data_IF_454815096715
#
_entry.id   IF_454815096715
#
_cell.length_a   1.000
_cell.length_b   1.000
_cell.length_c   1.000
_cell.angle_alpha   90.00
_cell.angle_beta   90.00
_cell.angle_gamma   90.00
#
_symmetry.space_group_name_H-M   'P 1'
#
loop_
_entity.id
_entity.type
_entity.pdbx_description
1 polymer ?
#
# COMPACT_ATOMS: atom_id res chain seq x y z
N UNK A 1 -22.97 45.45 -82.14
CA UNK A 1 -21.86 46.45 -82.22
C UNK A 1 -20.68 46.24 -81.63
N UNK A 2 -19.94 45.17 -82.07
CA UNK A 2 -18.43 45.80 -82.75
C UNK A 2 -17.34 46.64 -81.92
N UNK A 3 -16.55 45.35 -81.59
CA UNK A 3 -14.92 46.02 -81.50
C UNK A 3 -14.36 46.49 -80.53
N UNK A 4 -13.07 46.54 -80.27
CA UNK A 4 -11.95 45.87 -80.61
C UNK A 4 -10.87 45.82 -79.38
N UNK A 5 -10.22 44.64 -79.69
CA UNK A 5 -8.71 44.29 -79.93
C UNK A 5 -7.94 45.69 -78.79
N UNK A 6 -7.30 45.36 -78.04
CA UNK A 6 -5.67 45.12 -78.27
C UNK A 6 -4.93 43.99 -76.98
N UNK A 7 -3.86 43.13 -77.92
CA UNK A 7 -2.82 42.71 -77.12
C UNK A 7 -1.80 43.38 -76.48
N UNK A 8 -1.34 43.33 -75.02
CA UNK A 8 -0.10 43.68 -74.44
C UNK A 8 0.70 42.24 -74.30
N UNK A 9 1.91 41.39 -74.89
CA UNK A 9 2.19 40.49 -74.34
C UNK A 9 3.23 40.72 -73.18
N UNK A 10 3.41 40.82 -71.91
CA UNK A 10 4.52 41.04 -70.99
C UNK A 10 5.22 39.69 -71.13
N UNK A 11 6.50 39.63 -71.28
CA UNK A 11 7.48 38.83 -70.96
C UNK A 11 8.11 38.77 -69.58
N UNK A 12 7.43 37.97 -68.56
CA UNK A 12 8.28 38.00 -67.04
C UNK A 12 9.33 36.71 -67.26
N UNK A 13 10.43 37.01 -67.76
CA UNK A 13 11.67 36.12 -67.20
C UNK A 13 11.32 35.86 -65.78
N UNK A 14 10.97 34.98 -65.07
CA UNK A 14 11.07 34.19 -63.88
C UNK A 14 12.28 33.41 -63.69
N UNK A 15 13.37 34.51 -63.06
CA UNK A 15 14.86 33.59 -62.55
C UNK A 15 13.78 32.48 -61.05
N UNK A 16 13.74 31.63 -61.47
CA UNK A 16 13.88 30.49 -60.33
C UNK A 16 15.03 30.44 -59.73
N UNK A 17 15.13 31.35 -58.15
CA UNK A 17 15.89 30.85 -57.33
C UNK A 17 15.67 29.48 -56.70
N UNK A 18 16.20 27.86 -57.14
CA UNK A 18 15.98 27.31 -56.05
C UNK A 18 16.75 27.51 -54.87
N UNK A 19 16.02 27.80 -53.65
CA UNK A 19 16.53 27.38 -52.72
C UNK A 19 16.59 26.24 -52.18
N UNK A 20 17.25 25.14 -51.99
CA UNK A 20 16.97 24.10 -50.87
C UNK A 20 16.31 23.84 -49.63
N UNK A 21 15.06 23.64 -49.50
CA UNK A 21 14.15 23.54 -48.58
C UNK A 21 15.03 22.42 -47.85
N UNK A 22 15.63 22.55 -46.83
CA UNK A 22 15.98 21.84 -46.17
C UNK A 22 14.82 21.54 -45.26
N UNK A 23 13.83 20.57 -45.47
CA UNK A 23 13.06 20.00 -44.27
C UNK A 23 13.85 19.12 -43.11
N UNK A 24 14.02 20.05 -42.14
CA UNK A 24 14.74 19.90 -41.01
C UNK A 24 13.25 19.13 -40.25
N UNK A 25 13.37 17.69 -40.50
CA UNK A 25 12.50 16.86 -39.56
C UNK A 25 13.26 17.04 -38.40
N UNK A 26 12.62 17.76 -37.58
CA UNK A 26 12.45 17.77 -35.69
C UNK A 26 11.77 16.69 -35.15
N UNK A 27 11.93 15.51 -35.51
CA UNK A 27 11.64 13.98 -34.51
C UNK A 27 11.73 14.65 -33.49
N UNK A 28 11.04 15.19 -32.99
CA UNK A 28 10.69 15.37 -31.51
C UNK A 28 9.97 14.04 -30.74
N UNK A 29 10.84 13.69 -30.99
CA UNK A 29 10.96 12.46 -29.93
C UNK A 29 10.49 13.02 -28.20
N UNK A 30 8.98 12.97 -28.53
CA UNK A 30 8.22 13.46 -27.33
C UNK A 30 7.66 12.29 -26.63
N UNK A 31 8.66 11.85 -25.98
CA UNK A 31 8.50 10.31 -25.83
C UNK A 31 7.60 11.21 -24.38
N UNK A 32 6.64 11.47 -24.28
CA UNK A 32 5.62 12.10 -23.29
C UNK A 32 5.83 11.41 -21.89
N UNK A 33 6.98 12.07 -20.74
CA UNK A 33 6.89 11.26 -19.66
C UNK A 33 5.93 10.87 -18.96
N UNK A 34 5.57 9.33 -19.67
CA UNK A 34 3.74 8.89 -18.75
C UNK A 34 3.97 8.88 -17.48
N UNK A 35 2.81 9.54 -16.93
CA UNK A 35 2.77 9.25 -15.36
C UNK A 35 2.46 8.33 -14.88
N UNK A 36 2.91 7.74 -14.17
CA UNK A 36 3.12 6.20 -13.34
C UNK A 36 2.35 6.21 -11.78
N UNK A 37 1.72 5.81 -11.25
CA UNK A 37 1.42 5.70 -10.16
C UNK A 37 2.84 5.73 -8.80
N UNK A 38 2.16 6.42 -8.38
CA UNK A 38 3.71 7.06 -7.22
C UNK A 38 4.51 7.77 -7.66
N UNK A 39 4.72 8.29 -9.20
CA UNK A 39 5.83 9.77 -9.69
C UNK A 39 5.12 11.15 -8.54
N UNK A 40 6.55 11.34 -8.64
CA UNK A 40 6.34 12.57 -7.72
C UNK A 40 5.18 13.74 -8.45
N UNK A 41 4.43 14.51 -8.08
CA UNK A 41 3.20 15.53 -8.38
C UNK A 41 4.16 17.02 -8.36
N UNK A 42 4.10 17.94 -9.00
CA UNK A 42 5.35 19.57 -8.68
C UNK A 42 4.83 20.09 -7.43
N UNK A 43 3.93 19.37 -6.43
CA UNK A 43 3.73 20.01 -5.28
C UNK A 43 3.59 19.16 -4.75
N UNK A 44 4.45 17.80 -4.79
CA UNK A 44 4.83 16.60 -3.91
C UNK A 44 5.44 17.40 -2.89
N UNK A 45 5.60 16.86 -1.37
CA UNK A 45 6.60 17.11 -0.59
C UNK A 45 7.68 15.99 -0.80
N UNK A 46 8.86 16.75 0.00
CA UNK A 46 9.91 16.17 -0.17
C UNK A 46 10.59 14.73 -0.06
N UNK A 47 9.95 14.07 0.63
CA UNK A 47 10.34 12.73 0.64
C UNK A 47 9.85 11.48 -0.42
N UNK A 48 8.66 12.45 -0.84
CA UNK A 48 7.40 11.62 -2.24
C UNK A 48 8.56 11.22 -2.91
N UNK A 49 9.24 11.64 -3.54
CA UNK A 49 10.30 10.88 -4.73
C UNK A 49 11.02 9.98 -4.53
N UNK A 50 11.16 9.21 -5.95
CA UNK A 50 11.53 7.96 -5.31
C UNK A 50 13.45 7.72 -4.62
N UNK A 51 13.87 6.63 -4.34
CA UNK A 51 14.84 6.72 -3.72
C UNK A 51 16.30 6.51 -4.97
N UNK A 52 17.38 6.41 -4.43
CA UNK A 52 18.13 5.94 -5.40
C UNK A 52 18.89 4.72 -6.08
N UNK A 53 18.15 3.63 -5.76
CA UNK A 53 18.02 2.01 -5.78
C UNK A 53 16.98 2.25 -6.89
N UNK A 54 17.44 1.18 -8.11
CA UNK A 54 16.86 0.63 -9.16
C UNK A 54 15.81 -0.55 -8.52
N UNK A 55 14.73 -0.78 -9.14
CA UNK A 55 13.72 -1.69 -8.21
C UNK A 55 13.26 -2.94 -9.22
N UNK A 56 13.50 -3.94 -8.68
CA UNK A 56 13.49 -5.39 -9.14
C UNK A 56 11.83 -5.76 -7.85
N UNK A 57 11.51 -6.92 -9.06
CA UNK A 57 10.33 -7.16 -8.87
C UNK A 57 9.95 -8.84 -9.06
N UNK A 58 9.33 -9.41 -7.78
CA UNK A 58 9.48 -10.87 -8.46
C UNK A 58 8.09 -11.57 -7.66
N UNK A 59 7.17 -12.34 -8.16
CA UNK A 59 5.91 -13.09 -7.39
C UNK A 59 6.86 -14.26 -7.09
N UNK A 60 5.78 -14.76 -5.71
CA UNK A 60 6.48 -16.18 -4.90
C UNK A 60 4.94 -16.64 -4.89
N UNK A 61 4.57 -17.88 -4.63
CA UNK A 61 3.58 -18.71 -3.88
C UNK A 61 4.16 -19.11 -2.95
N UNK A 62 3.68 -19.25 -1.83
CA UNK A 62 4.14 -19.53 -0.32
C UNK A 62 3.16 -20.41 0.40
N UNK A 63 3.04 -21.54 1.22
CA UNK A 63 2.46 -22.60 1.52
C UNK A 63 2.23 -22.33 3.33
N UNK A 64 1.54 -22.37 4.02
CA UNK A 64 0.94 -22.05 5.12
C UNK A 64 0.54 -23.00 5.75
N UNK A 65 1.25 -24.44 6.13
CA UNK A 65 0.50 -25.73 6.13
C UNK A 65 0.13 -26.17 7.36
N UNK A 66 -1.20 -26.50 7.07
CA UNK A 66 -1.94 -27.21 8.73
C UNK A 66 -2.82 -26.46 9.17
N UNK A 67 -2.99 -24.93 8.39
CA UNK A 67 -4.10 -23.62 9.18
C UNK A 67 -5.71 -24.20 9.51
N UNK A 68 -6.04 -23.58 10.04
CA UNK A 68 -7.36 -23.80 10.74
C UNK A 68 -8.27 -23.68 9.44
N UNK A 69 -8.73 -24.37 8.90
CA UNK A 69 -10.23 -23.96 7.70
C UNK A 69 -11.54 -23.24 8.80
N UNK A 70 -11.28 -22.78 9.23
CA UNK A 70 -12.72 -21.65 9.67
C UNK A 70 -13.45 -21.83 8.67
N UNK A 71 -13.89 -21.68 7.78
CA UNK A 71 -15.12 -21.95 7.18
C UNK A 71 -15.58 -23.43 6.86
N UNK A 72 -15.13 -24.14 7.13
CA UNK A 72 -15.18 -25.93 7.06
C UNK A 72 -15.14 -26.45 8.65
N UNK A 73 -15.13 -25.77 9.60
CA UNK A 73 -14.77 -26.84 10.44
C UNK A 73 -15.91 -26.20 11.94
N UNK A 74 -16.27 -27.39 12.31
CA UNK A 74 -17.80 -27.58 13.20
C UNK A 74 -16.88 -27.59 14.78
N UNK A 75 -17.78 -26.36 15.63
CA UNK A 75 -17.40 -26.15 16.93
C UNK A 75 -16.45 -26.30 17.20
N UNK A 76 -15.71 -27.62 18.50
CA UNK A 76 -14.38 -27.91 18.80
C UNK A 76 -13.33 -28.52 17.36
N UNK A 77 -14.17 -29.18 16.64
CA UNK A 77 -13.42 -30.49 15.64
C UNK A 77 -13.15 -28.98 14.59
N UNK A 78 -11.50 -29.17 14.57
CA UNK A 78 -10.81 -27.74 13.13
C UNK A 78 -10.64 -28.63 12.31
N UNK A 79 -10.98 -28.59 11.23
CA UNK A 79 -10.55 -28.59 9.64
C UNK A 79 -9.39 -27.96 9.82
N UNK A 80 -8.44 -28.57 8.95
CA UNK A 80 -7.33 -28.09 8.55
C UNK A 80 -6.61 -28.69 7.01
N UNK A 81 -6.18 -27.19 6.65
CA UNK A 81 -6.20 -26.96 4.97
C UNK A 81 -4.67 -26.20 5.31
N UNK A 82 -4.10 -26.51 3.49
CA UNK A 82 -2.90 -26.04 3.43
C UNK A 82 -3.34 -24.51 2.80
N UNK A 83 -2.79 -23.52 3.75
CA UNK A 83 -3.31 -22.03 3.16
C UNK A 83 -2.55 -21.80 2.46
N UNK A 84 -2.74 -21.23 0.27
CA UNK A 84 -1.80 -20.75 0.14
C UNK A 84 -1.84 -18.84 0.09
N UNK A 85 -0.71 -18.48 0.34
CA UNK A 85 0.06 -16.72 0.08
C UNK A 85 0.37 -16.64 -1.59
N UNK A 86 -0.17 -15.65 -2.24
CA UNK A 86 0.01 -15.54 -3.66
C UNK A 86 1.38 -14.08 -2.58
N UNK A 87 2.47 -13.62 -3.44
CA UNK A 87 2.78 -11.85 -2.65
C UNK A 87 3.92 -12.01 -3.96
N UNK A 88 4.15 -10.16 -4.10
CA UNK A 88 4.82 -9.76 -4.43
C UNK A 88 5.65 -9.07 -3.73
N UNK A 89 7.08 -9.31 -4.50
CA UNK A 89 8.45 -8.53 -3.65
C UNK A 89 9.17 -7.73 -4.51
N UNK A 90 9.09 -6.90 -4.13
CA UNK A 90 9.89 -5.66 -4.19
C UNK A 90 11.13 -5.04 -3.49
N UNK A 91 12.22 -4.95 -4.13
CA UNK A 91 13.56 -5.18 -3.95
C UNK A 91 14.80 -4.20 -4.46
N UNK A 92 15.67 -3.48 -4.07
CA UNK A 92 16.62 -3.14 -4.73
C UNK A 92 17.27 -3.51 -5.56
N UNK A 93 17.40 -3.51 -6.96
CA UNK A 93 18.30 -4.45 -7.88
C UNK A 93 19.46 -3.79 -8.59
N UNK A 94 20.03 -4.38 -9.66
CA UNK A 94 20.72 -3.95 -10.27
C UNK A 94 20.40 -4.25 -11.95
N UNK A 95 20.32 -3.31 -12.58
CA UNK A 95 19.53 -3.41 -13.78
C UNK A 95 20.93 -3.57 -14.75
N UNK A 96 20.63 -4.40 -16.13
CA UNK A 96 21.68 -4.17 -17.01
C UNK A 96 21.33 -3.19 -18.16
N UNK A 97 22.35 -2.55 -18.75
CA UNK A 97 22.51 -1.20 -19.28
C UNK A 97 21.09 -1.05 -20.02
N UNK A 98 20.58 -2.09 -20.57
CA UNK A 98 19.64 -1.62 -21.63
C UNK A 98 17.75 -2.13 -20.97
N UNK A 99 18.15 -2.81 -19.84
CA UNK A 99 17.08 -2.96 -19.46
C UNK A 99 16.14 -2.11 -18.88
N UNK A 100 15.02 -1.46 -19.05
CA UNK A 100 14.04 -0.25 -18.37
C UNK A 100 13.30 -0.86 -17.11
N UNK A 101 13.26 0.07 -16.15
CA UNK A 101 12.71 0.19 -14.99
C UNK A 101 11.43 0.27 -15.58
N UNK A 102 10.16 -0.75 -15.98
CA UNK A 102 9.02 -0.65 -16.36
C UNK A 102 8.14 -1.77 -16.75
N UNK A 103 7.28 -2.23 -15.41
CA UNK A 103 6.31 -3.33 -15.31
C UNK A 103 5.37 -3.16 -15.90
N UNK A 104 4.38 -4.36 -16.29
CA UNK A 104 3.17 -4.39 -16.49
C UNK A 104 2.88 -5.07 -15.40
N UNK A 105 1.53 -5.03 -14.23
CA UNK A 105 1.13 -5.53 -13.52
C UNK A 105 -0.59 -5.60 -13.97
N UNK A 106 -0.71 -6.97 -13.88
CA UNK A 106 -1.94 -7.60 -14.12
C UNK A 106 -2.77 -7.27 -13.07
N UNK A 107 -3.66 -7.30 -13.25
CA UNK A 107 -4.98 -6.39 -12.15
C UNK A 107 -6.62 -6.95 -12.13
N UNK A 108 -7.09 -6.82 -11.37
CA UNK A 108 -8.95 -7.28 -11.66
C UNK A 108 -9.45 -6.34 -10.84
N UNK A 109 -10.87 -5.82 -11.23
CA UNK A 109 -11.62 -5.15 -10.32
C UNK A 109 -13.14 -6.16 -10.59
N UNK A 110 -14.15 -5.80 -9.90
CA UNK A 110 -15.29 -6.56 -9.36
C UNK A 110 -15.35 -7.37 -8.14
N UNK A 111 -15.93 -8.22 -7.93
CA UNK A 111 -16.07 -8.77 -6.83
C UNK A 111 -16.41 -10.24 -7.40
N UNK A 112 -15.75 -11.13 -6.94
CA UNK A 112 -16.00 -13.03 -6.91
C UNK A 112 -17.25 -13.28 -6.31
N UNK A 113 -18.07 -13.98 -7.11
CA UNK A 113 -19.36 -14.30 -7.16
C UNK A 113 -20.81 -13.21 -6.59
N UNK A 114 -20.21 -12.24 -7.69
CA UNK A 114 -21.36 -11.46 -7.48
C UNK A 114 -21.40 -10.71 -8.91
N UNK A 115 -22.80 -11.35 -9.82
CA UNK A 115 -23.33 -10.76 -11.14
C UNK A 115 -23.23 -9.61 -11.03
N UNK A 116 -23.28 -8.69 -9.84
CA UNK A 116 -24.11 -7.58 -10.42
C UNK A 116 -22.56 -6.40 -10.45
N UNK A 117 -21.43 -7.32 -9.89
CA UNK A 117 -19.81 -6.92 -10.40
C UNK A 117 -19.03 -8.01 -10.81
N UNK A 118 -19.46 -8.25 -12.06
CA UNK A 118 -18.15 -8.95 -12.41
C UNK A 118 -16.77 -8.63 -12.58
N UNK A 119 -16.02 -9.87 -12.78
CA UNK A 119 -14.56 -9.71 -13.00
C UNK A 119 -14.41 -9.23 -14.29
N UNK A 120 -13.22 -7.58 -13.60
CA UNK A 120 -13.34 -6.93 -15.18
C UNK A 120 -11.53 -7.12 -15.15
N UNK A 121 -10.43 -7.60 -15.86
CA UNK A 121 -9.51 -7.90 -16.07
C UNK A 121 -8.67 -6.25 -16.44
N UNK A 122 -7.74 -5.39 -15.87
CA UNK A 122 -7.03 -4.66 -16.48
C UNK A 122 -5.74 -4.71 -16.10
N UNK A 123 -4.62 -3.82 -16.65
CA UNK A 123 -3.53 -3.95 -16.34
C UNK A 123 -2.86 -2.66 -16.15
N UNK A 124 -1.85 -2.29 -15.49
CA UNK A 124 -1.38 -0.76 -15.43
C UNK A 124 0.46 -0.88 -15.24
N UNK A 125 0.91 0.24 -15.53
CA UNK A 125 2.52 0.01 -15.65
C UNK A 125 3.19 0.40 -13.88
N UNK A 126 4.01 -0.04 -13.92
CA UNK A 126 4.54 -0.04 -12.77
C UNK A 126 6.38 0.80 -12.73
N UNK A 127 7.30 1.16 -11.79
CA UNK A 127 8.47 1.46 -11.74
C UNK A 127 9.14 0.47 -11.15
N UNK A 128 9.03 -1.14 -12.01
CA UNK A 128 9.96 -2.07 -11.33
C UNK A 128 10.26 -2.71 -12.84
N UNK A 129 11.36 -3.35 -12.36
CA UNK A 129 11.99 -4.69 -13.80
C UNK A 129 11.65 -6.02 -12.93
N UNK A 130 10.87 -6.95 -13.85
CA UNK A 130 10.35 -8.26 -13.54
C UNK A 130 11.61 -9.00 -13.80
N UNK A 131 11.96 -9.42 -12.14
CA UNK A 131 13.07 -10.54 -12.10
C UNK A 131 14.60 -10.26 -12.19
N UNK A 132 14.67 -8.95 -12.07
CA UNK A 132 15.60 -8.15 -12.32
C UNK A 132 17.30 -8.67 -10.97
N UNK A 133 18.24 -8.97 -11.22
CA UNK A 133 19.06 -9.46 -10.23
C UNK A 133 19.40 -8.59 -9.01
N UNK A 134 19.14 -9.25 -7.60
CA UNK A 134 18.95 -8.31 -6.71
C UNK A 134 20.64 -7.40 -6.35
N UNK A 135 19.98 -6.32 -5.63
CA UNK A 135 21.64 -5.53 -5.24
C UNK A 135 21.78 -5.51 -3.84
N UNK A 136 23.03 -6.30 -3.68
CA UNK A 136 23.19 -6.66 -2.39
C UNK A 136 23.88 -5.84 -1.34
N UNK A 137 23.90 -5.63 -0.16
CA UNK A 137 24.82 -4.91 0.93
C UNK A 137 24.97 -5.93 1.83
N UNK A 138 25.88 -5.34 2.50
CA UNK A 138 25.90 -5.71 3.96
C UNK A 138 25.13 -5.82 4.86
N UNK A 139 24.61 -6.73 5.45
CA UNK A 139 23.37 -6.73 6.54
C UNK A 139 22.23 -7.28 6.34
N UNK A 140 21.75 -6.94 4.92
CA UNK A 140 20.96 -6.77 4.16
C UNK A 140 19.83 -5.33 4.04
N UNK A 141 18.80 -5.32 3.37
CA UNK A 141 17.47 -4.59 3.70
C UNK A 141 16.48 -4.74 4.87
N UNK A 142 16.09 -3.86 5.67
CA UNK A 142 14.97 -4.14 6.37
C UNK A 142 14.13 -4.52 5.72
N UNK A 143 12.70 -5.29 6.16
CA UNK A 143 11.43 -5.85 5.42
C UNK A 143 10.31 -5.00 5.72
N UNK A 144 9.76 -4.85 5.07
CA UNK A 144 8.24 -4.36 4.58
C UNK A 144 7.96 -5.44 4.26
N UNK A 145 6.02 -5.24 4.82
CA UNK A 145 5.35 -6.35 5.01
C UNK A 145 4.04 -5.70 5.11
N UNK A 146 2.93 -5.71 3.35
CA UNK A 146 2.38 -5.00 2.97
C UNK A 146 1.17 -5.99 3.14
N UNK A 147 0.11 -5.83 3.99
CA UNK A 147 -1.49 -6.34 3.89
C UNK A 147 -2.43 -5.29 3.14
N UNK A 148 -3.39 -5.80 2.35
CA UNK A 148 -4.74 -5.18 1.46
C UNK A 148 -5.80 -5.11 2.63
N UNK A 149 -6.54 -4.05 2.48
CA UNK A 149 -8.21 -3.96 2.65
C UNK A 149 -8.74 -5.44 2.10
N UNK A 150 -10.22 -5.70 2.90
CA UNK A 150 -11.20 -6.30 2.03
C UNK A 150 -12.34 -6.17 1.25
N UNK A 151 -12.28 -6.11 -0.16
CA UNK A 151 -11.45 -7.09 -1.10
C UNK A 151 -10.73 -6.30 -1.88
N UNK A 152 -9.26 -6.56 -1.91
CA UNK A 152 -8.31 -6.16 -2.42
C UNK A 152 -7.20 -7.28 -3.32
N UNK A 153 -5.62 -6.17 -3.01
CA UNK A 153 -4.52 -7.41 -3.58
C UNK A 153 -3.51 -7.11 -3.15
N UNK A 154 -2.24 -7.66 -3.58
CA UNK A 154 -0.98 -7.52 -3.03
C UNK A 154 -1.08 -6.24 -3.96
N UNK A 155 -1.55 -5.80 -4.96
CA UNK A 155 -0.86 -4.81 -5.67
C UNK A 155 -1.62 -3.30 -5.52
N UNK A 156 -2.51 -3.24 -4.75
CA UNK A 156 -3.08 -2.25 -4.57
C UNK A 156 -2.23 -0.96 -3.99
N UNK A 157 -0.88 -1.00 -3.55
CA UNK A 157 0.00 -0.30 -3.07
C UNK A 157 1.24 0.22 -3.86
N UNK A 158 1.04 -0.58 -5.01
CA UNK A 158 2.09 -0.07 -6.08
C UNK A 158 3.55 0.92 -6.01
N UNK A 159 2.36 2.16 -5.78
CA UNK A 159 3.07 3.50 -5.88
C UNK A 159 4.03 3.75 -4.43
N UNK A 160 3.27 2.58 -3.64
CA UNK A 160 4.40 2.93 -2.05
C UNK A 160 5.34 2.44 -1.77
N UNK A 161 5.02 0.49 -2.81
CA UNK A 161 5.94 -0.70 -2.21
C UNK A 161 7.01 -0.45 -2.94
N UNK A 162 6.52 0.20 -4.76
CA UNK A 162 7.97 0.87 -5.20
C UNK A 162 8.72 1.50 -4.79
N UNK A 163 8.10 2.59 -4.65
CA UNK A 163 8.85 3.81 -3.69
C UNK A 163 9.67 3.80 -2.68
N UNK A 164 8.97 2.66 -1.56
CA UNK A 164 10.34 2.66 -0.33
C UNK A 164 11.16 1.13 -1.24
N UNK A 165 11.06 0.60 -1.79
CA UNK A 165 11.78 -0.19 -2.54
C UNK A 165 13.22 0.51 -2.97
N UNK A 166 12.45 1.46 -3.71
CA UNK A 166 13.86 2.42 -4.31
C UNK A 166 14.70 3.27 -3.27
N UNK A 167 14.17 2.91 -1.96
CA UNK A 167 15.01 3.65 -0.78
C UNK A 167 15.44 3.05 -0.18
N UNK A 168 15.73 1.15 -0.84
CA UNK A 168 16.61 0.58 -0.09
C UNK A 168 15.37 -0.51 1.39
N UNK A 169 14.29 -1.12 0.48
CA UNK A 169 13.58 -1.90 1.53
C UNK A 169 13.58 -3.08 0.72
N UNK A 170 13.19 -3.86 1.21
CA UNK A 170 12.27 -5.45 0.69
C UNK A 170 11.08 -5.03 0.89
N UNK A 171 10.27 -4.87 0.11
CA UNK A 171 8.66 -4.91 0.64
C UNK A 171 7.89 -6.07 0.27
N UNK A 172 7.16 -6.83 0.87
CA UNK A 172 6.26 -8.11 0.30
C UNK A 172 4.76 -7.34 0.30
N UNK A 173 4.03 -7.61 -0.66
CA UNK A 173 3.25 -7.70 -0.29
C UNK A 173 1.97 -8.87 -0.35
N UNK A 174 0.71 -9.04 0.35
CA UNK A 174 0.45 -10.38 0.25
C UNK A 174 -1.25 -10.46 -0.32
N UNK A 175 -1.41 -11.21 -1.17
CA UNK A 175 -2.88 -11.65 -1.73
C UNK A 175 -3.25 -12.49 -0.19
N UNK A 176 -3.89 -12.03 0.40
CA UNK A 176 -4.73 -12.81 1.66
C UNK A 176 -5.75 -13.50 0.72
N UNK A 177 -5.67 -15.16 1.11
CA UNK A 177 -6.47 -16.15 0.49
C UNK A 177 -7.57 -15.95 1.12
N UNK A 178 -8.84 -16.17 0.39
CA UNK A 178 -10.59 -15.74 0.48
C UNK A 178 -10.73 -14.30 1.00
N UNK A 179 -9.50 -13.46 0.48
CA UNK A 179 -10.25 -12.28 0.59
C UNK A 179 -9.78 -11.25 -0.07
N UNK A 180 -8.94 -11.75 -1.67
CA UNK A 180 -8.79 -11.09 -2.74
C UNK A 180 -10.08 -10.38 -3.33
N UNK A 181 -10.21 -10.07 -4.96
CA UNK A 181 -11.42 -9.84 -5.56
C UNK A 181 -11.46 -11.08 -6.17
N UNK A 182 -11.10 -11.64 -6.51
CA UNK A 182 -11.01 -13.29 -7.07
C UNK A 182 -11.77 -14.52 -6.28
N UNK A 183 -11.36 -14.01 -4.87
CA UNK A 183 -11.61 -16.11 -4.17
C UNK A 183 -12.31 -14.84 -2.81
N UNK A 184 -13.08 -14.28 -2.09
CA UNK A 184 -13.83 -13.35 -1.51
C UNK A 184 -14.84 -13.93 -0.78
N UNK A 185 -14.41 -14.91 0.41
CA UNK A 185 -15.48 -15.96 1.23
C UNK A 185 -16.19 -14.96 2.70
N UNK A 186 -16.22 -15.81 3.16
CA UNK A 186 -17.14 -15.34 4.01
C UNK A 186 -15.79 -14.62 5.52
N UNK A 187 -16.36 -13.53 6.29
CA UNK A 187 -15.34 -12.46 6.52
C UNK A 187 -15.03 -13.45 7.86
N UNK A 188 -15.16 -14.36 8.61
CA UNK A 188 -14.45 -15.13 9.49
C UNK A 188 -13.04 -15.38 9.26
N UNK A 189 -12.87 -16.39 7.98
CA UNK A 189 -11.15 -16.71 8.02
C UNK A 189 -10.79 -15.29 7.33
N UNK A 190 -11.38 -14.01 6.85
CA UNK A 190 -10.20 -12.75 6.79
C UNK A 190 -10.04 -12.49 8.15
N UNK A 191 -10.80 -12.73 9.61
CA UNK A 191 -10.82 -12.19 10.89
C UNK A 191 -9.81 -12.71 11.21
N UNK A 192 -9.42 -14.21 11.10
CA UNK A 192 -8.93 -15.00 11.99
C UNK A 192 -7.50 -15.31 11.22
N UNK A 193 -6.92 -15.18 9.86
CA UNK A 193 -5.98 -15.41 9.28
C UNK A 193 -5.06 -14.06 8.74
N UNK A 194 -5.96 -12.98 9.06
CA UNK A 194 -4.48 -11.80 8.82
C UNK A 194 -3.67 -11.57 9.28
N UNK A 195 -3.42 -11.63 10.34
CA UNK A 195 -2.42 -11.47 11.43
C UNK A 195 -1.35 -12.81 11.25
N UNK A 196 -2.05 -14.19 11.07
CA UNK A 196 -1.30 -15.07 10.97
C UNK A 196 -0.45 -14.96 9.73
N UNK A 197 -0.96 -14.39 8.65
CA UNK A 197 -0.74 -14.36 7.39
C UNK A 197 0.85 -14.17 7.65
N UNK A 198 0.76 -12.73 8.02
CA UNK A 198 1.49 -11.09 8.32
C UNK A 198 2.89 -11.81 9.47
N UNK A 199 2.43 -12.77 10.02
CA UNK A 199 3.86 -13.25 11.10
C UNK A 199 4.34 -14.33 10.27
N UNK A 200 3.59 -15.40 9.42
CA UNK A 200 4.05 -16.41 8.56
C UNK A 200 5.02 -16.07 7.23
N UNK A 201 4.36 -14.84 6.55
CA UNK A 201 5.25 -14.10 5.81
C UNK A 201 6.38 -13.45 6.44
N UNK A 202 6.61 -12.77 7.02
CA UNK A 202 7.72 -12.52 8.18
C UNK A 202 8.84 -13.77 8.52
N UNK A 203 8.16 -14.67 8.86
CA UNK A 203 9.22 -16.16 9.41
C UNK A 203 9.95 -16.57 7.71
N UNK A 204 8.79 -16.54 6.63
CA UNK A 204 9.30 -17.24 5.49
C UNK A 204 10.39 -16.20 4.67
N UNK A 205 10.30 -14.66 4.79
CA UNK A 205 11.07 -14.42 4.51
C UNK A 205 12.50 -14.18 5.64
N UNK A 206 12.51 -14.26 6.61
CA UNK A 206 13.60 -14.40 7.44
C UNK A 206 14.10 -15.75 6.61
N UNK A 207 13.83 -16.95 6.58
CA UNK A 207 13.83 -18.21 6.13
C UNK A 207 14.57 -18.09 4.74
N UNK A 208 14.09 -17.27 3.95
CA UNK A 208 14.67 -17.31 2.54
C UNK A 208 15.72 -16.12 2.40
N UNK A 209 15.99 -15.39 3.53
CA UNK A 209 16.85 -14.33 3.52
C UNK A 209 18.16 -15.23 4.28
N UNK A 210 18.19 -16.37 5.34
CA UNK A 210 19.55 -16.95 5.04
C UNK A 210 20.56 -17.46 4.04
N UNK A 211 21.77 -17.36 4.55
CA UNK A 211 22.65 -17.89 4.10
C UNK A 211 22.26 -19.53 3.84
N UNK A 212 22.65 -19.79 2.49
CA UNK A 212 22.09 -21.49 2.05
C UNK A 212 20.40 -21.81 1.93
N UNK A 213 19.97 -21.02 1.60
CA UNK A 213 18.65 -21.16 1.65
C UNK A 213 18.27 -21.13 -0.06
N UNK A 214 19.41 -20.99 -1.37
CA UNK A 214 19.14 -20.67 -2.29
C UNK A 214 18.13 -19.95 -2.91
N UNK A 215 17.42 -19.05 -2.23
CA UNK A 215 16.66 -18.38 -2.97
C UNK A 215 17.65 -16.55 -3.25
N UNK A 216 16.96 -15.92 -4.13
CA UNK A 216 17.46 -14.71 -4.58
C UNK A 216 17.00 -13.76 -3.36
N UNK A 217 16.88 -14.23 -2.26
CA UNK A 217 16.25 -13.47 -0.91
C UNK A 217 17.78 -13.58 -0.19
N UNK A 218 18.56 -14.60 -0.36
CA UNK A 218 19.75 -15.16 0.60
C UNK A 218 20.67 -13.70 0.40
N UNK A 219 20.90 -13.14 1.59
CA UNK A 219 21.26 -12.32 2.19
C UNK A 219 20.88 -10.55 1.71
N UNK A 220 19.68 -10.48 0.92
CA UNK A 220 19.07 -9.28 0.50
C UNK A 220 18.48 -8.72 1.41
N UNK A 221 17.57 -9.77 2.71
CA UNK A 221 16.30 -9.19 3.62
C UNK A 221 17.25 -9.28 5.26
N UNK A 222 17.43 -8.48 5.50
CA UNK A 222 17.45 -8.11 6.65
C UNK A 222 15.77 -7.78 8.10
N UNK A 223 15.43 -9.20 8.19
CA UNK A 223 13.86 -9.71 8.84
C UNK A 223 13.80 -9.26 10.29
N UNK A 224 15.40 -8.87 10.97
CA UNK A 224 14.83 -8.35 12.00
C UNK A 224 14.85 -7.11 12.56
N UNK A 225 14.60 -6.20 11.31
CA UNK A 225 13.89 -4.72 11.07
C UNK A 225 13.13 -5.11 10.21
N UNK A 226 11.51 -5.79 10.44
CA UNK A 226 10.33 -5.71 10.02
C UNK A 226 9.55 -4.42 10.34
N UNK A 227 9.00 -3.92 9.31
CA UNK A 227 7.44 -2.61 9.72
C UNK A 227 6.14 -4.01 9.00
N UNK A 228 5.42 -3.12 9.43
CA UNK A 228 4.27 -3.89 8.93
C UNK A 228 3.12 -2.51 8.34
N UNK A 229 2.56 -2.51 7.36
CA UNK A 229 1.78 -1.68 6.55
C UNK A 229 0.26 -2.53 6.13
N UNK A 230 -0.65 -1.79 6.85
CA UNK A 230 -1.69 -2.33 6.44
C UNK A 230 -3.08 -1.02 6.07
N UNK A 231 -3.77 -1.63 5.19
CA UNK A 231 -4.84 -0.55 5.18
C UNK A 231 -6.24 -1.73 5.29
N UNK A 232 -7.21 -0.67 6.00
CA UNK A 232 -8.85 -1.48 6.33
C UNK A 232 -8.18 -2.71 7.30
N UNK A 233 -9.10 -3.78 6.59
CA UNK A 233 -8.46 -5.71 6.98
C UNK A 233 -7.27 -5.62 7.21
N UNK A 234 -6.27 -4.45 6.42
CA UNK A 234 -5.10 -5.27 6.32
C UNK A 234 -4.63 -4.18 7.63
N UNK A 235 -4.74 -2.91 7.85
CA UNK A 235 -4.08 -2.45 9.08
C UNK A 235 -4.78 -3.57 10.53
N UNK A 236 -5.83 -4.02 10.96
CA UNK A 236 -6.28 -4.57 11.40
C UNK A 236 -5.63 -5.85 11.75
N UNK A 237 -4.96 -6.96 10.54
CA UNK A 237 -4.08 -7.46 10.54
C UNK A 237 -2.59 -7.22 11.10
N UNK A 238 -2.41 -5.87 10.85
CA UNK A 238 -0.74 -5.47 10.91
C UNK A 238 -0.65 -4.74 12.89
N UNK A 239 -2.00 -4.41 13.30
CA UNK A 239 -2.48 -4.03 14.16
C UNK A 239 -2.30 -5.54 15.32
N UNK A 240 -3.18 -6.64 14.72
CA UNK A 240 -2.85 -7.62 15.56
C UNK A 240 -1.82 -8.26 15.77
N UNK A 241 -1.18 -8.51 14.40
CA UNK A 241 0.19 -9.04 14.24
C UNK A 241 1.64 -8.26 15.01
N UNK A 242 1.21 -6.89 15.32
CA UNK A 242 2.34 -5.71 16.19
C UNK A 242 1.99 -6.03 18.04
N UNK A 243 0.67 -6.84 18.41
CA UNK A 243 0.49 -7.24 19.83
C UNK A 243 -0.54 -6.34 20.17
N UNK A 244 -1.65 -5.58 18.97
CA UNK A 244 -2.89 -5.50 19.64
C UNK A 244 -4.04 -6.76 20.03
N UNK A 245 -4.30 -7.20 20.88
CA UNK A 245 -4.97 -8.49 21.22
C UNK A 245 -6.99 -7.81 21.44
N UNK A 246 -7.30 -9.08 20.77
CA UNK A 246 -8.55 -9.45 20.54
C UNK A 246 -9.14 -9.08 22.08
N UNK A 247 -10.56 -8.59 22.10
CA UNK A 247 -11.69 -8.48 23.10
C UNK A 247 -12.42 -9.58 23.21
N UNK A 248 -12.65 -9.77 24.73
CA UNK A 248 -13.43 -11.18 24.85
C UNK A 248 -14.90 -11.25 24.17
N UNK A 249 -15.46 -9.97 24.19
CA UNK A 249 -16.30 -9.61 22.94
C UNK A 249 -15.94 -10.24 21.41
N UNK A 250 -15.20 -9.88 21.04
CA UNK A 250 -14.70 -10.00 19.63
C UNK A 250 -14.67 -11.75 19.19
N UNK A 251 -13.97 -12.29 20.34
CA UNK A 251 -13.66 -13.40 20.38
C UNK A 251 -15.40 -14.33 20.17
N UNK A 252 -15.72 -13.95 21.77
CA UNK A 252 -17.56 -14.85 21.47
C UNK A 252 -18.36 -14.61 20.43
N UNK A 253 -18.40 -13.67 19.72
CA UNK A 253 -18.88 -12.70 17.91
C UNK A 253 -18.68 -14.11 16.90
N UNK A 254 -17.16 -14.01 16.92
CA UNK A 254 -16.65 -14.92 15.88
C UNK A 254 -17.08 -16.37 15.72
N UNK A 255 -16.79 -16.80 17.25
CA UNK A 255 -17.55 -18.06 17.59
C UNK A 255 -18.90 -18.57 17.63
N UNK A 256 -19.82 -17.47 17.73
CA UNK A 256 -20.96 -17.65 16.83
C UNK A 256 -21.52 -17.67 15.88
N UNK A 257 -20.60 -16.90 15.01
CA UNK A 257 -20.52 -17.14 13.52
C UNK A 257 -19.45 -18.52 12.70
N UNK A 258 -18.68 -18.88 13.48
CA UNK A 258 -18.41 -20.15 13.50
C UNK A 258 -19.00 -21.47 13.72
N UNK A 259 -20.09 -21.24 14.10
CA UNK A 259 -20.52 -22.87 15.01
C UNK A 259 -19.78 -23.59 16.26
N UNK A 260 -19.20 -21.54 16.84
CA UNK A 260 -18.94 -22.15 18.67
C UNK A 260 -17.09 -22.69 18.33
N UNK A 261 -16.63 -22.47 17.22
CA UNK A 261 -15.03 -22.68 16.71
C UNK A 261 -13.92 -21.46 17.93
N UNK A 262 -13.40 -22.15 18.12
CA UNK A 262 -12.95 -21.19 19.53
C UNK A 262 -11.14 -21.14 19.32
N UNK A 263 -10.64 -21.18 17.83
CA UNK A 263 -9.28 -20.66 17.09
C UNK A 263 -9.51 -19.19 17.28
N UNK A 264 -10.29 -18.19 17.24
CA UNK A 264 -9.69 -16.95 17.61
C UNK A 264 -9.47 -16.72 19.09
N UNK A 265 -10.13 -17.09 19.86
CA UNK A 265 -9.50 -17.15 21.38
C UNK A 265 -8.03 -17.32 21.71
N UNK A 266 -7.20 -18.19 20.89
CA UNK A 266 -5.69 -18.16 20.86
C UNK A 266 -5.27 -16.58 20.51
N UNK A 267 -5.92 -15.82 20.25
CA UNK A 267 -5.38 -13.92 19.89
C UNK A 267 -6.35 -12.94 20.94
N UNK A 268 -6.96 -13.67 21.60
CA UNK A 268 -7.75 -12.92 23.00
C UNK A 268 -6.47 -12.03 24.00
N UNK A 269 -6.45 -11.13 23.94
CA UNK A 269 -5.93 -10.54 25.13
C UNK A 269 -5.92 -11.10 26.78
N UNK A 270 -4.75 -11.59 26.94
CA UNK A 270 -4.28 -12.20 28.17
C UNK A 270 -4.40 -13.76 27.68
N UNK A 271 -4.29 -14.38 26.92
CA UNK A 271 -4.50 -15.67 26.68
C UNK A 271 -2.97 -16.30 26.11
N UNK A 272 -2.44 -17.45 26.62
CA UNK A 272 -1.35 -17.64 26.53
C UNK A 272 -0.40 -17.27 25.33
N UNK A 273 -1.19 -18.15 24.32
CA UNK A 273 -0.38 -18.16 22.84
C UNK A 273 -0.71 -16.74 22.00
N UNK A 274 -1.37 -15.78 22.31
CA UNK A 274 -1.45 -14.53 22.45
C UNK A 274 -0.02 -13.60 22.97
N UNK A 275 0.09 -13.62 23.96
CA UNK A 275 1.33 -13.31 24.50
C UNK A 275 2.58 -14.18 24.06
N UNK A 276 2.43 -14.90 23.80
CA UNK A 276 4.11 -16.04 22.82
C UNK A 276 3.96 -15.56 21.82
N UNK A 277 3.12 -14.67 21.03
CA UNK A 277 2.74 -14.24 19.51
C UNK A 277 3.49 -12.79 19.75
N UNK A 278 3.99 -12.02 20.37
CA UNK A 278 4.85 -11.58 20.05
C UNK A 278 6.37 -11.44 19.43
N UNK A 279 6.19 -11.32 18.14
CA UNK A 279 7.68 -10.79 17.36
C UNK A 279 8.53 -9.48 17.47
N UNK A 280 9.77 -9.64 18.63
CA UNK A 280 10.76 -8.09 18.26
C UNK A 280 11.31 -8.10 17.30
N UNK A 281 10.96 -8.55 15.79
CA UNK A 281 11.52 -8.42 15.13
C UNK A 281 10.43 -7.10 14.04
N UNK A 282 9.52 -6.99 14.73
CA UNK A 282 8.65 -5.85 14.46
C UNK A 282 9.14 -4.70 15.32
N UNK A 283 9.21 -3.71 14.27
CA UNK A 283 9.74 -2.29 14.90
C UNK A 283 8.70 -1.00 14.66
N UNK A 284 7.59 -1.41 13.90
CA UNK A 284 7.04 -0.31 13.47
C UNK A 284 6.04 -0.83 12.65
N UNK A 285 4.67 0.39 12.85
CA UNK A 285 3.31 -0.07 12.23
C UNK A 285 3.10 1.33 11.64
N UNK A 286 2.52 0.90 10.15
CA UNK A 286 1.69 1.75 9.50
C UNK A 286 0.21 1.64 8.96
N UNK A 287 -0.83 2.09 9.56
CA UNK A 287 -2.13 1.51 9.78
C UNK A 287 -3.29 2.89 8.87
N UNK A 288 -3.33 2.38 7.57
CA UNK A 288 -4.53 3.25 7.15
C UNK A 288 -5.77 3.07 7.62
N UNK A 289 -6.51 3.53 7.69
CA UNK A 289 -7.75 3.55 8.08
C UNK A 289 -7.87 2.34 8.68
N UNK A 290 -7.81 1.70 10.01
CA UNK A 290 -7.85 0.36 10.52
C UNK A 290 -8.52 0.04 10.69
N UNK A 291 -9.29 -1.04 10.12
CA UNK A 291 -11.29 -1.73 10.67
C UNK A 291 -11.21 -2.45 12.00
N UNK A 292 -11.90 -2.28 12.66
CA UNK A 292 -12.36 -3.02 13.83
C UNK A 292 -12.94 -2.35 14.93
N UNK A 293 -11.90 -1.27 15.14
CA UNK A 293 -12.88 -0.37 16.60
C UNK A 293 -14.16 0.07 16.97
N UNK A 294 -15.08 0.25 15.88
CA UNK A 294 -16.66 0.23 15.86
C UNK A 294 -17.15 -0.94 16.14
N UNK A 295 -16.79 -2.02 15.68
CA UNK A 295 -16.95 -3.42 16.26
C UNK A 295 -16.65 -4.28 17.40
N UNK A 296 -15.96 -3.45 18.37
CA UNK A 296 -15.73 -3.54 19.81
C UNK A 296 -14.52 -4.79 19.09
N UNK A 297 -13.54 -4.69 18.26
CA UNK A 297 -12.75 -6.25 18.10
C UNK A 297 -11.63 -6.07 18.91
N UNK A 298 -11.44 -4.55 19.52
CA UNK A 298 -10.10 -4.49 21.30
C UNK A 298 -11.20 -3.46 21.94
N UNK A 299 -11.11 -3.76 22.73
CA UNK A 299 -10.90 -2.58 24.35
C UNK A 299 -9.87 -2.36 24.95
N UNK A 300 -9.59 -1.35 26.08
CA UNK A 300 -8.48 -0.55 26.46
C UNK A 300 -7.32 -1.77 26.37
N UNK A 301 -7.77 -2.88 27.10
CA UNK A 301 -6.47 -3.89 27.64
C UNK A 301 -5.93 -4.37 26.18
N UNK A 302 -6.52 -4.80 25.31
CA UNK A 302 -6.21 -5.29 24.30
C UNK A 302 -5.23 -4.25 23.48
N UNK A 303 -5.64 -2.69 23.06
CA UNK A 303 -4.74 -1.44 22.73
C UNK A 303 -3.88 -1.43 23.11
N UNK A 304 -3.32 -1.68 24.81
CA UNK A 304 -2.11 -1.27 25.54
C UNK A 304 -1.33 -2.78 24.98
N UNK A 305 -1.69 -3.62 24.65
CA UNK A 305 -0.68 -4.78 24.01
C UNK A 305 0.27 -4.28 22.73
N UNK A 306 -0.22 -2.87 21.94
CA UNK A 306 0.57 -2.57 21.01
C UNK A 306 1.48 -1.44 21.98
N UNK A 307 2.84 -2.19 21.50
CA UNK A 307 3.97 -1.38 22.12
C UNK A 307 5.03 -0.54 21.33
N UNK A 308 4.61 -1.28 19.84
CA UNK A 308 5.82 -0.71 18.42
C UNK A 308 5.71 0.72 18.20
N UNK A 309 6.48 1.69 17.77
CA UNK A 309 6.22 2.70 17.02
C UNK A 309 4.72 2.76 16.24
N UNK A 310 3.48 3.65 16.06
CA UNK A 310 2.79 3.62 15.03
C UNK A 310 2.04 4.64 14.64
N UNK A 311 2.17 4.18 13.15
CA UNK A 311 1.40 5.29 12.43
C UNK A 311 0.22 5.25 11.90
N UNK A 312 -0.39 6.38 11.95
CA UNK A 312 -2.34 5.90 12.05
C UNK A 312 -2.69 6.84 10.58
N UNK A 313 -2.98 6.42 9.85
CA UNK A 313 -3.71 7.24 8.60
C UNK A 313 -5.30 6.95 8.85
N UNK A 314 -5.96 8.55 8.41
CA UNK A 314 -7.35 8.43 8.09
C UNK A 314 -8.07 9.64 7.34
N UNK A 315 -8.89 9.19 6.86
CA UNK A 315 -9.74 10.18 6.28
C UNK A 315 -10.82 10.83 7.49
N UNK A 316 -10.64 11.85 7.80
CA UNK A 316 -12.07 12.48 9.19
C UNK A 316 -13.55 12.28 8.61
N UNK A 317 -13.85 11.77 7.71
CA UNK A 317 -15.11 11.16 6.77
C UNK A 317 -15.28 10.16 6.66
N UNK A 318 -14.88 8.96 7.21
CA UNK A 318 -14.52 7.60 7.28
C UNK A 318 -15.78 6.83 7.26
N UNK A 319 -16.62 6.18 6.43
CA UNK A 319 -17.23 5.87 6.61
C UNK A 319 -17.98 4.10 6.54
N UNK A 320 -16.55 3.88 6.84
CA UNK A 320 -16.26 2.30 6.64
C UNK A 320 -15.54 1.47 8.07
N UNK A 321 -14.04 2.30 8.56
CA UNK A 321 -13.81 1.92 9.63
C UNK A 321 -13.93 3.18 10.93
N UNK A 322 -15.02 3.90 10.61
CA UNK A 322 -15.18 5.34 10.88
C UNK A 322 -13.62 5.76 11.76
N UNK A 323 -14.16 7.75 12.14
CA UNK A 323 -12.97 7.87 12.66
C UNK A 323 -12.43 8.26 13.66
N UNK A 324 -13.33 9.01 14.48
CA UNK A 324 -13.69 8.94 15.89
C UNK A 324 -14.20 7.77 17.01
N UNK A 325 -14.79 7.39 16.46
CA UNK A 325 -14.79 6.00 16.97
C UNK A 325 -14.29 4.97 16.56
N UNK A 326 -13.28 5.13 15.34
CA UNK A 326 -12.68 4.26 14.50
C UNK A 326 -11.16 4.55 14.88
N UNK A 327 -10.28 4.87 13.73
CA UNK A 327 -8.95 4.72 13.31
C UNK A 327 -8.83 5.77 14.80
N UNK A 328 -9.22 7.15 15.06
CA UNK A 328 -9.06 8.18 16.34
C UNK A 328 -9.09 7.35 17.69
N UNK A 329 -10.51 6.26 17.66
CA UNK A 329 -10.24 5.84 19.12
C UNK A 329 -9.13 4.86 19.08
N UNK A 330 -8.86 4.10 18.34
CA UNK A 330 -7.50 3.22 18.10
C UNK A 330 -6.51 3.97 18.37
N UNK A 331 -5.89 4.90 17.87
CA UNK A 331 -4.83 5.99 18.44
C UNK A 331 -4.83 6.28 19.83
N UNK A 332 -6.10 6.92 20.04
CA UNK A 332 -6.23 7.06 21.88
C UNK A 332 -5.87 5.98 22.94
N UNK A 333 -6.40 4.99 22.66
CA UNK A 333 -6.02 3.70 23.16
C UNK A 333 -4.93 3.16 23.32
N UNK A 334 -3.91 3.07 22.03
CA UNK A 334 -2.83 2.38 22.17
C UNK A 334 -2.05 3.16 22.93
N UNK A 335 -2.13 3.53 24.11
CA UNK A 335 -1.50 4.54 24.79
C UNK A 335 -0.01 4.09 25.72
N UNK A 336 0.40 2.52 25.39
CA UNK A 336 1.94 1.98 25.15
C UNK A 336 2.78 2.48 24.38
N UNK A 337 2.34 2.88 22.97
CA UNK A 337 3.07 2.80 21.47
C UNK A 337 3.12 4.92 21.39
N UNK A 338 4.71 4.91 20.94
CA UNK A 338 4.69 5.86 20.31
C UNK A 338 4.19 6.10 19.05
N UNK A 339 3.25 7.14 18.94
CA UNK A 339 1.82 7.11 17.82
C UNK A 339 1.62 8.63 17.40
N UNK A 340 1.36 8.20 16.09
CA UNK A 340 1.02 9.43 15.24
C UNK A 340 -0.36 8.99 14.61
N UNK A 341 -0.89 10.41 14.52
CA UNK A 341 -2.26 10.14 13.71
C UNK A 341 -2.13 11.58 12.29
N UNK A 342 -2.18 11.00 11.03
CA UNK A 342 -2.17 11.68 9.68
C UNK A 342 -3.70 11.48 9.81
N UNK A 343 -4.78 13.08 9.28
CA UNK A 343 -5.63 12.89 8.91
C UNK A 343 -6.12 13.48 7.86
N UNK A 344 -6.79 13.04 6.98
CA UNK A 344 -6.85 14.09 5.85
C UNK A 344 -8.41 14.30 6.06
N UNK A 345 -8.44 16.09 5.91
CA UNK A 345 -9.92 16.46 6.68
C UNK A 345 -10.64 16.22 5.38
N UNK A 346 -12.11 15.97 5.40
CA UNK A 346 -13.12 15.79 4.51
C UNK A 346 -12.52 14.27 3.52
N UNK A 347 -11.96 13.77 3.85
CA UNK A 347 -11.30 12.48 2.94
C UNK A 347 -12.24 11.32 3.84
N UNK A 348 -12.80 9.89 2.97
CA UNK A 348 -13.31 8.97 3.40
C UNK A 348 -12.46 7.80 3.71
N UNK A 349 -12.42 6.96 3.19
CA UNK A 349 -12.01 5.94 4.03
C UNK A 349 -10.70 5.39 3.10
N UNK A 350 -10.88 5.50 1.47
CA UNK A 350 -9.81 5.52 0.72
C UNK A 350 -8.68 6.33 0.67
N UNK A 351 -8.27 6.33 1.50
CA UNK A 351 -6.58 7.26 1.82
C UNK A 351 -5.81 6.42 1.92
N UNK A 352 -5.51 4.83 0.71
CA UNK A 352 -4.50 4.20 0.93
C UNK A 352 -4.10 3.84 -0.62
N UNK A 353 -5.07 3.61 -1.66
CA UNK A 353 -5.20 2.53 -2.69
C UNK A 353 -4.02 3.48 -3.89
N UNK A 354 -3.52 2.43 -4.55
CA UNK A 354 -3.60 3.20 -5.80
C UNK A 354 -4.56 4.49 -6.67
N UNK A 355 -4.33 5.20 -7.65
CA UNK A 355 -5.49 5.97 -8.37
C UNK A 355 -6.63 4.93 -9.10
N UNK A 356 -7.85 5.55 -9.34
CA UNK A 356 -8.71 4.87 -10.19
C UNK A 356 -8.02 4.15 -11.46
N UNK A 357 -8.17 3.42 -12.05
CA UNK A 357 -7.52 2.77 -13.16
C UNK A 357 -8.25 3.18 -14.13
N UNK A 358 -8.07 3.70 -15.78
CA UNK A 358 -8.85 4.39 -16.60
C UNK A 358 -10.15 3.06 -17.27
N UNK A 359 -10.32 2.37 -16.77
CA UNK A 359 -11.21 0.76 -17.28
C UNK A 359 -12.40 1.48 -16.11
N UNK A 360 -12.05 1.90 -14.53
CA UNK A 360 -12.88 1.85 -13.89
C UNK A 360 -13.69 3.40 -14.09
N UNK A 361 -13.46 4.09 -15.33
CA UNK A 361 -14.36 5.02 -15.69
C UNK A 361 -15.23 4.88 -16.74
N UNK A 362 -15.75 3.34 -17.14
CA UNK A 362 -16.19 3.09 -18.05
C UNK A 362 -17.62 3.24 -17.50
N UNK A 363 -18.49 3.65 -19.12
CA UNK A 363 -20.18 3.82 -18.33
C UNK A 363 -21.02 2.29 -17.66
N UNK A 364 -21.76 2.20 -17.06
CA UNK A 364 -22.30 1.45 -16.84
C UNK A 364 -21.86 0.12 -15.73
N UNK A 365 -20.78 0.47 -15.19
CA UNK A 365 -19.74 -0.24 -14.16
C UNK A 365 -20.47 0.21 -12.82
N UNK A 366 -20.34 -0.25 -11.79
CA UNK A 366 -20.61 -0.91 -10.60
C UNK A 366 -20.05 0.59 -9.85
N UNK A 367 -20.51 1.40 -9.20
CA UNK A 367 -19.82 2.73 -9.11
C UNK A 367 -18.56 2.64 -7.88
N UNK A 368 -18.67 1.47 -7.39
CA UNK A 368 -17.53 0.89 -6.07
C UNK A 368 -16.43 0.53 -7.00
N UNK A 369 -16.51 0.21 -8.15
CA UNK A 369 -14.87 -0.25 -8.83
C UNK A 369 -13.97 0.69 -9.32
N UNK A 370 -14.72 1.95 -9.52
CA UNK A 370 -14.02 3.53 -9.56
C UNK A 370 -13.97 3.61 -7.53
N UNK A 371 -14.86 3.85 -6.64
CA UNK A 371 -14.89 4.58 -5.53
C UNK A 371 -13.78 3.72 -4.73
N UNK A 372 -13.47 2.76 -4.95
CA UNK A 372 -12.10 1.89 -4.36
C UNK A 372 -10.78 2.05 -4.24
N UNK A 373 -10.80 3.60 -5.72
CA UNK A 373 -9.69 3.67 -5.95
C UNK A 373 -9.77 5.33 -5.97
N UNK A 374 -10.95 5.85 -5.51
CA UNK A 374 -10.93 7.44 -5.12
C UNK A 374 -11.69 7.86 -4.06
N UNK A 375 -11.21 9.08 -3.74
CA UNK A 375 -11.88 9.73 -2.68
C UNK A 375 -12.61 11.34 -3.51
N UNK A 376 -13.73 11.72 -2.59
CA UNK A 376 -14.68 12.50 -3.55
C UNK A 376 -14.42 13.64 -2.95
N UNK A 377 -13.33 14.37 -2.46
CA UNK A 377 -12.22 15.31 -1.96
C UNK A 377 -11.29 15.49 -1.87
N UNK A 378 -9.84 14.28 -2.38
CA UNK A 378 -8.95 14.14 -2.44
C UNK A 378 -8.17 13.78 -3.94
N UNK A 379 -7.49 14.42 -4.33
CA UNK A 379 -7.12 13.70 -5.66
C UNK A 379 -5.67 12.92 -4.83
N UNK A 380 -6.10 11.51 -5.53
CA UNK A 380 -5.76 10.10 -5.15
C UNK A 380 -3.72 9.95 -5.30
N UNK A 381 -3.55 10.73 -6.16
CA UNK A 381 -2.11 10.61 -6.93
C UNK A 381 -1.30 11.67 -5.59
N UNK A 382 -2.21 12.59 -5.18
CA UNK A 382 -1.71 13.98 -4.33
C UNK A 382 -1.78 12.95 -2.67
N UNK A 383 -2.64 11.98 -2.53
CA UNK A 383 -2.64 11.27 -1.17
C UNK A 383 -1.20 10.40 -1.21
N UNK A 384 -0.94 9.66 -2.37
CA UNK A 384 -0.14 8.99 -2.65
C UNK A 384 1.05 9.03 -2.63
N UNK A 385 1.77 11.24 -3.00
CA UNK A 385 2.68 11.52 -2.71
C UNK A 385 3.06 11.74 -1.07
N UNK A 386 1.98 12.54 -0.70
CA UNK A 386 1.61 12.84 1.12
C UNK A 386 2.14 11.21 1.72
N UNK A 387 1.29 9.86 1.54
CA UNK A 387 1.63 8.81 2.05
C UNK A 387 3.43 8.64 1.97
N UNK A 388 3.83 8.41 0.48
CA UNK A 388 4.99 8.49 0.25
C UNK A 388 6.04 9.16 1.51
N UNK A 389 5.74 10.70 1.77
CA UNK A 389 6.58 11.58 2.55
C UNK A 389 6.10 11.00 3.67
N UNK A 390 5.38 10.75 4.50
CA UNK A 390 5.02 10.50 6.11
C UNK A 390 5.55 9.23 6.23
N UNK A 391 5.26 8.11 5.61
CA UNK A 391 6.02 6.67 5.64
C UNK A 391 7.23 6.24 5.29
N UNK A 392 7.72 7.19 4.51
CA UNK A 392 9.13 7.53 4.14
C UNK A 392 9.90 7.77 5.78
N UNK A 393 9.41 8.96 6.14
CA UNK A 393 9.96 9.83 7.59
C UNK A 393 9.70 8.87 8.76
N UNK A 394 8.60 8.11 8.86
CA UNK A 394 8.55 7.25 10.11
C UNK A 394 8.94 6.12 10.18
N UNK A 395 9.08 4.80 8.70
CA UNK A 395 10.18 3.94 8.64
C UNK A 395 11.64 4.52 8.48
N UNK A 396 11.68 5.59 7.95
CA UNK A 396 13.31 6.12 7.87
C UNK A 396 14.09 5.91 9.14
N UNK A 397 13.46 6.74 10.40
CA UNK A 397 13.77 6.69 11.42
C UNK A 397 13.50 5.15 12.24
N UNK A 398 12.36 4.59 12.38
CA UNK A 398 12.31 3.24 13.52
C UNK A 398 13.23 2.47 12.53
N UNK A 399 13.05 2.29 11.31
CA UNK A 399 14.36 0.60 10.59
C UNK A 399 15.47 1.31 10.30
N UNK A 400 16.35 2.52 9.48
CA UNK A 400 17.09 3.30 9.58
C UNK A 400 17.95 3.78 9.83
N UNK A 401 17.34 4.05 11.49
CA UNK A 401 18.11 5.58 12.24
C UNK A 401 18.40 6.84 11.37
N UNK A 402 17.26 7.52 10.31
CA UNK A 402 17.32 8.35 9.70
C UNK A 402 16.96 9.42 10.44
N UNK A 403 17.52 10.62 10.47
CA UNK A 403 17.36 11.86 10.95
C UNK A 403 15.87 12.66 10.04
N UNK A 404 14.87 12.09 10.49
CA UNK A 404 13.67 12.74 9.91
C UNK A 404 12.72 13.12 10.89
N UNK A 405 13.05 13.51 12.10
CA UNK A 405 12.21 13.78 13.17
C UNK A 405 11.63 15.66 13.04
N UNK A 406 12.40 15.80 12.24
CA UNK A 406 12.12 17.66 11.67
C UNK A 406 10.42 17.50 10.60
N UNK A 407 9.95 16.10 9.99
CA UNK A 407 8.96 15.90 9.03
C UNK A 407 7.92 15.60 10.04
N UNK A 408 8.18 14.73 11.29
CA UNK A 408 7.19 14.53 11.92
C UNK A 408 6.93 15.20 13.27
N UNK A 409 7.74 16.34 13.87
CA UNK A 409 8.06 17.25 14.84
C UNK A 409 7.09 18.57 13.92
N UNK A 410 5.86 18.38 13.98
CA UNK A 410 5.06 19.24 13.16
C UNK A 410 3.66 19.62 13.78
N UNK A 411 3.19 21.26 13.37
CA UNK A 411 2.29 21.92 13.79
C UNK A 411 1.06 20.94 13.78
N UNK A 412 0.34 20.67 14.97
CA UNK A 412 -1.28 19.81 14.68
C UNK A 412 -2.07 19.84 13.20
N UNK A 413 -2.28 21.22 13.00
CA UNK A 413 -3.19 21.64 11.76
C UNK A 413 -2.02 22.43 11.07
N UNK A 414 -2.07 22.30 9.92
CA UNK A 414 -1.67 22.62 8.66
C UNK A 414 -2.18 23.71 7.62
N UNK A 415 -3.46 24.15 7.83
CA UNK A 415 -3.86 25.26 6.90
C UNK A 415 -3.67 26.33 7.55
N UNK A 416 -2.81 26.93 8.03
CA UNK A 416 -1.89 27.96 8.36
C UNK A 416 -0.98 27.91 8.42
N UNK A 417 -0.18 27.19 8.25
CA UNK A 417 1.56 27.07 8.37
C UNK A 417 1.89 26.05 7.19
N UNK A 418 3.04 26.29 6.74
CA UNK A 418 3.84 25.67 5.78
C UNK A 418 4.47 24.77 6.35
N UNK A 419 4.36 22.85 6.52
CA UNK A 419 4.84 22.07 6.94
C UNK A 419 6.42 21.62 6.60
N UNK A 420 6.98 21.34 7.39
CA UNK A 420 8.47 20.96 6.51
C UNK A 420 8.63 19.92 5.57
N UNK A 421 9.48 20.28 4.53
CA UNK A 421 8.96 19.51 3.71
C UNK A 421 8.09 19.18 2.36
N UNK A 422 6.95 20.53 2.75
CA UNK A 422 6.02 20.33 2.37
C UNK A 422 6.03 22.13 1.38
N UNK A 423 6.34 22.03 -0.18
CA UNK A 423 5.81 23.16 -0.91
C UNK A 423 4.81 24.29 -0.08
N UNK A 424 4.81 25.49 -0.36
CA UNK A 424 3.48 26.39 -0.16
C UNK A 424 1.96 25.87 -0.32
N UNK A 425 1.58 26.02 0.52
CA UNK A 425 0.03 25.56 0.85
C UNK A 425 -0.57 23.94 0.31
N UNK A 426 0.25 23.06 0.09
CA UNK A 426 0.63 21.72 -0.22
C UNK A 426 0.28 20.82 0.89
N UNK A 427 0.26 21.76 2.10
CA UNK A 427 0.21 20.57 3.22
C UNK A 427 -1.58 20.98 3.61
N UNK A 428 -2.33 21.87 2.90
CA UNK A 428 -3.72 22.55 3.05
C UNK A 428 -4.44 20.94 3.41
N UNK A 429 -5.29 21.17 4.50
CA UNK A 429 -6.54 20.06 5.04
C UNK A 429 -5.96 18.71 5.46
N UNK A 430 -4.39 19.01 6.14
CA UNK A 430 -3.56 17.88 6.90
C UNK A 430 -3.70 18.52 8.67
N UNK A 431 -3.69 17.19 9.11
CA UNK A 431 -3.53 17.27 10.44
C UNK A 431 -2.54 16.21 11.44
N UNK A 432 -1.68 16.82 11.99
CA UNK A 432 -0.53 15.94 12.79
C UNK A 432 -0.90 15.55 14.41
N UNK A 433 -1.48 14.59 14.53
CA UNK A 433 -1.19 14.67 15.92
C UNK A 433 -0.21 13.23 16.45
N UNK A 434 0.23 13.75 17.74
CA UNK A 434 1.72 12.47 17.94
C UNK A 434 1.01 12.19 19.61
N UNK A 435 1.34 11.34 20.59
CA UNK A 435 1.55 10.97 21.76
C UNK A 435 2.53 10.20 21.53
N UNK A 436 3.53 10.03 22.91
CA UNK A 436 4.59 9.52 23.32
C UNK A 436 3.62 8.15 24.16
N UNK A 437 4.39 7.18 24.37
CA UNK A 437 3.82 6.14 25.18
C UNK A 437 3.55 6.40 26.97
N UNK A 438 2.64 6.54 27.46
CA UNK A 438 2.42 6.37 28.56
C UNK A 438 3.58 5.43 29.32
N UNK A 439 4.16 6.13 30.44
CA UNK A 439 4.51 5.64 31.93
C UNK A 439 3.75 4.50 32.91
#
# INVERSE_FOLDING_TARGET
MSRLLNKIKIFIIGLALLFPIWIIEIHAQSGSLRFLYGDALPDAPELATRGEFKVGVRTLELINKNQVDILHSMGVQDTLYDRKLKVEIWYPAVLATNVQELVVYDQVMGQFNNPARPIIPFNFQGRAARDAAPDLVAGGYPLIIVSHGYTGSRLIFTYLTENLASKGYVVVSIDHTESTFLDAAAFTSTLLNRAKDDLFVLNKMAELGKPGSNSFLTGLVDADHTALIGYSMGGYGALNAAGAGYSKTAAALVAGFSGGNKSFDSRTTGHPQYVASYDTRIKAVVAFAPWGMERNVWDAEGLQGLKVPTFFVAGSQDDISGYEKGTKAIYLGAIHADRYLLTYQNARHNVATNPPPPESLQPGLHFDEYYRYADPVWNEARINNINQHFVTAFLGIHLKHRDFGKYLELQENANEKTWTGFKPRASTGLELLHALPSQ
#
